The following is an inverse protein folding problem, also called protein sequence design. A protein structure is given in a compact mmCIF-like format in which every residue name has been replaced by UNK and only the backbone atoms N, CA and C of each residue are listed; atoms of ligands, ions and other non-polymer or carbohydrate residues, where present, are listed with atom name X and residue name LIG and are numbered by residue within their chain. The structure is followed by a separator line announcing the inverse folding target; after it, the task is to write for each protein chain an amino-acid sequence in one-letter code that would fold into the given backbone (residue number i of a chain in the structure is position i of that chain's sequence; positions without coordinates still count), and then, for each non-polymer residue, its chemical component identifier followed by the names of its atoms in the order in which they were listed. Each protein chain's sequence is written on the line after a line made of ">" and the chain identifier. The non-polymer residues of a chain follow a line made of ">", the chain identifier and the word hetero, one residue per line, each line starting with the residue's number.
data_IF_112497835289
#
_entry.id   IF_112497835289
#
_cell.length_a   1.000
_cell.length_b   1.000
_cell.length_c   1.000
_cell.angle_alpha   90.00
_cell.angle_beta   90.00
_cell.angle_gamma   90.00
#
_symmetry.space_group_name_H-M   'P 1'
#
loop_
_entity.id
_entity.type
_entity.pdbx_description
1 polymer ?
#
# COMPACT_ATOMS: atom_id res chain seq x y z
N UNK A 1 -11.27 6.39 7.78
CA UNK A 1 -10.26 6.48 9.00
C UNK A 1 -9.68 4.91 9.06
N UNK A 2 -7.82 5.37 8.98
CA UNK A 2 -7.21 4.73 8.86
C UNK A 2 -7.19 4.08 9.89
N UNK A 3 -7.25 1.95 10.19
CA UNK A 3 -7.75 1.57 11.17
C UNK A 3 -6.61 1.97 12.38
N UNK A 4 -5.91 2.56 12.41
CA UNK A 4 -4.59 2.49 13.28
C UNK A 4 -4.17 3.64 13.88
N UNK A 5 -5.28 4.61 13.91
CA UNK A 5 -5.02 5.89 14.22
C UNK A 5 -4.07 6.98 13.55
N UNK A 6 -2.94 6.24 12.56
CA UNK A 6 -1.68 7.43 12.40
C UNK A 6 -2.18 8.32 11.45
N UNK A 7 -1.14 9.10 11.25
CA UNK A 7 -1.72 10.57 10.42
C UNK A 7 -1.26 9.78 8.93
N UNK A 8 -1.63 9.44 7.95
CA UNK A 8 -1.61 8.73 7.09
C UNK A 8 -1.97 9.53 5.46
N UNK A 9 -0.89 9.70 4.37
CA UNK A 9 -1.59 10.57 3.59
C UNK A 9 -1.61 9.14 2.47
N UNK A 10 -2.73 9.31 1.77
CA UNK A 10 -2.84 8.51 0.22
C UNK A 10 -2.45 9.08 -0.64
N UNK A 11 -1.99 8.63 -2.01
CA UNK A 11 -1.73 9.25 -3.23
C UNK A 11 -2.08 8.01 -4.12
N UNK A 12 -2.92 8.47 -4.79
CA UNK A 12 -3.50 7.80 -5.95
C UNK A 12 -2.71 8.25 -7.22
N UNK A 13 -1.82 7.12 -7.41
CA UNK A 13 -1.17 6.98 -9.17
C UNK A 13 -1.98 6.31 -9.75
N UNK A 14 -1.42 6.14 -11.28
CA UNK A 14 -2.21 5.87 -12.75
C UNK A 14 -2.11 3.64 -12.42
N UNK A 15 -0.85 3.54 -11.66
CA UNK A 15 -0.76 2.12 -11.51
C UNK A 15 -0.94 1.68 -10.61
N UNK A 16 -0.63 2.11 -9.30
CA UNK A 16 -0.72 1.95 -7.97
C UNK A 16 -1.13 2.92 -7.10
N UNK A 17 -1.35 2.68 -5.97
CA UNK A 17 -1.89 3.73 -4.45
C UNK A 17 -1.25 3.59 -3.65
N UNK A 18 -0.28 4.77 -3.41
CA UNK A 18 0.82 4.78 -2.07
C UNK A 18 0.28 5.33 -1.13
N UNK A 19 0.54 4.72 0.48
CA UNK A 19 -0.10 5.15 1.39
C UNK A 19 1.44 5.15 2.33
N UNK A 20 1.52 6.40 3.00
CA UNK A 20 2.66 6.94 3.44
C UNK A 20 1.97 6.96 5.31
N UNK A 21 2.34 6.75 6.14
CA UNK A 21 1.91 6.75 7.64
C UNK A 21 3.35 7.35 8.08
N UNK A 22 2.76 8.78 9.34
CA UNK A 22 3.87 9.16 9.85
C UNK A 22 3.62 8.17 11.16
N UNK A 23 5.11 7.95 11.70
CA UNK A 23 5.15 6.65 12.70
C UNK A 23 5.61 7.86 14.01
N UNK A 24 5.03 7.45 15.01
CA UNK A 24 5.37 8.58 16.23
C UNK A 24 6.42 7.89 16.95
N UNK A 25 7.41 9.27 17.72
CA UNK A 25 8.47 8.69 18.63
C UNK A 25 7.86 7.51 19.21
N UNK A 26 6.69 7.99 20.24
CA UNK A 26 6.40 6.65 20.96
C UNK A 26 5.02 5.66 20.71
N UNK A 27 5.47 5.06 19.83
CA UNK A 27 4.28 3.85 19.22
C UNK A 27 4.51 2.56 20.05
N UNK A 28 3.85 1.81 20.71
CA UNK A 28 3.42 0.80 20.81
C UNK A 28 3.78 -0.57 20.30
N UNK A 29 4.66 -1.55 20.94
CA UNK A 29 4.97 -2.56 20.21
C UNK A 29 3.74 -3.38 19.48
N UNK A 30 2.47 -3.63 20.10
CA UNK A 30 0.97 -4.13 19.63
C UNK A 30 0.24 -3.17 18.49
N UNK A 31 0.30 -1.92 18.54
CA UNK A 31 0.27 -0.98 17.22
C UNK A 31 1.57 -0.90 16.22
N UNK A 32 2.24 -1.04 16.48
CA UNK A 32 3.40 -1.41 15.50
C UNK A 32 3.54 -2.85 15.11
N UNK A 33 2.74 -3.67 15.52
CA UNK A 33 2.56 -5.01 14.58
C UNK A 33 1.83 -5.26 13.78
N UNK A 34 0.69 -4.41 14.68
CA UNK A 34 -0.50 -4.46 13.59
C UNK A 34 -0.20 -3.57 12.17
N UNK A 35 0.72 -2.58 12.60
CA UNK A 35 0.82 -1.90 11.29
C UNK A 35 1.76 -2.46 10.59
N UNK A 36 2.95 -3.77 10.82
CA UNK A 36 3.30 -4.51 9.75
C UNK A 36 2.42 -5.50 9.54
N UNK A 37 1.66 -5.64 10.08
CA UNK A 37 0.52 -6.79 9.60
C UNK A 37 -0.09 -6.80 8.17
N UNK A 38 -0.93 -4.86 8.39
CA UNK A 38 -1.13 -4.28 7.43
C UNK A 38 -0.48 -4.02 6.09
N UNK A 39 0.50 -4.04 6.60
CA UNK A 39 1.64 -3.71 5.44
C UNK A 39 2.41 -4.85 4.46
N UNK A 40 2.46 -5.92 5.10
CA UNK A 40 2.78 -6.70 4.75
C UNK A 40 2.12 -7.33 3.83
N UNK A 41 0.99 -7.27 3.36
CA UNK A 41 -0.10 -7.43 2.19
C UNK A 41 0.04 -6.45 1.34
N UNK A 42 0.51 -5.49 0.96
CA UNK A 42 1.04 -4.57 -0.18
C UNK A 42 2.03 -5.21 -1.03
N UNK A 43 2.04 -4.44 -1.91
CA UNK A 43 3.08 -4.94 -3.25
C UNK A 43 4.08 -4.53 -2.56
N UNK A 44 4.48 -3.56 -2.27
CA UNK A 44 6.05 -3.11 -1.87
C UNK A 44 5.98 -2.43 -0.57
N UNK A 45 6.81 -2.00 0.51
CA UNK A 45 6.72 -1.58 1.26
C UNK A 45 7.99 -1.23 1.96
N UNK A 46 8.19 -0.17 2.98
CA UNK A 46 9.43 -0.07 3.93
C UNK A 46 9.09 0.95 4.49
N UNK A 47 10.37 1.22 5.66
CA UNK A 47 10.38 2.34 6.21
C UNK A 47 11.63 3.12 6.21
N UNK A 48 11.10 4.60 6.12
CA UNK A 48 12.41 5.76 5.77
C UNK A 48 11.57 6.28 7.06
N UNK A 49 13.65 6.57 7.90
CA UNK A 49 13.73 7.48 8.80
C UNK A 49 15.03 8.54 8.45
N UNK A 50 14.11 9.45 8.69
CA UNK A 50 15.31 10.94 8.41
C UNK A 50 15.58 11.47 9.75
N UNK A 51 16.07 12.77 9.75
CA UNK A 51 16.95 13.00 11.00
C UNK A 51 15.86 14.36 11.55
N UNK A 52 15.14 14.80 10.50
CA UNK A 52 14.03 15.95 10.05
C UNK A 52 12.49 15.54 10.75
N UNK A 53 12.06 14.45 9.38
CA UNK A 53 10.75 14.19 9.34
C UNK A 53 10.56 12.75 10.27
N UNK A 54 11.27 12.44 11.04
CA UNK A 54 11.03 11.29 11.90
C UNK A 54 11.31 9.80 11.03
N UNK A 55 10.15 9.42 11.50
CA UNK A 55 10.06 7.56 10.69
C UNK A 55 8.84 8.04 9.82
N UNK A 56 8.88 7.32 8.77
CA UNK A 56 7.65 7.53 7.74
C UNK A 56 7.28 5.80 7.60
N UNK A 57 6.57 5.39 7.94
CA UNK A 57 6.41 4.01 7.01
C UNK A 57 5.18 3.93 5.58
N UNK A 58 5.74 3.32 4.44
CA UNK A 58 5.10 3.13 3.28
C UNK A 58 4.88 2.13 2.70
N UNK A 59 3.69 2.26 2.36
CA UNK A 59 2.84 0.81 1.09
C UNK A 59 2.87 1.41 0.25
N UNK A 60 2.83 0.56 -1.12
CA UNK A 60 2.34 0.62 -2.19
C UNK A 60 1.52 -0.74 -2.87
N UNK A 61 0.46 -0.26 -3.22
CA UNK A 61 -0.61 -1.70 -3.99
C UNK A 61 -0.88 -1.02 -5.24
N UNK A 62 -0.44 -2.58 -6.17
CA UNK A 62 -0.41 -1.84 -7.26
C UNK A 62 -2.18 -2.15 -7.98
N UNK A 63 -2.60 -1.35 -8.85
CA UNK A 63 -3.76 -1.24 -9.20
C UNK A 63 -3.89 -2.53 -10.49
N UNK A 64 -4.92 -3.43 -9.98
CA UNK A 64 -4.74 -4.66 -11.11
C UNK A 64 -5.31 -4.13 -12.12
N UNK A 65 -4.55 -4.50 -13.21
CA UNK A 65 -5.17 -4.59 -14.46
C UNK A 65 -6.23 -5.38 -15.11
N UNK A 66 -7.09 -4.71 -15.54
CA UNK A 66 -7.90 -5.46 -16.02
C UNK A 66 -7.48 -6.56 -16.83
N UNK A 67 -7.41 -7.69 -16.57
CA UNK A 67 -7.17 -9.02 -18.19
C UNK A 67 -7.70 -8.61 -18.96
N UNK A 68 -7.05 -7.51 -19.89
CA UNK A 68 -8.00 -8.28 -21.16
C UNK A 68 -7.49 -9.05 -21.97
N UNK A 69 -8.45 -9.95 -21.86
CA UNK A 69 -7.84 -11.38 -22.70
C UNK A 69 -8.36 -12.62 -21.80
N UNK A 70 -9.74 -12.67 -22.35
CA UNK A 70 -10.29 -13.97 -22.46
C UNK A 70 -11.32 -13.78 -23.38
N UNK A 71 -10.74 -13.35 -24.85
CA UNK A 71 -11.94 -13.12 -25.72
C UNK A 71 -11.91 -14.49 -26.57
N UNK A 72 -11.42 -15.49 -25.94
CA UNK A 72 -11.32 -17.03 -26.94
C UNK A 72 -12.74 -17.17 -27.43
N UNK A 73 -13.51 -16.80 -28.46
CA UNK A 73 -14.49 -17.29 -28.71
C UNK A 73 -14.14 -17.77 -30.02
N UNK A 74 -14.61 -19.42 -30.66
CA UNK A 74 -14.40 -19.82 -32.00
C UNK A 74 -15.04 -18.96 -32.74
N UNK A 75 -14.10 -18.46 -33.39
CA UNK A 75 -14.81 -17.50 -35.10
C UNK A 75 -14.89 -18.96 -35.75
N UNK A 76 -16.56 -18.68 -36.60
CA UNK A 76 -16.44 -20.13 -37.39
C UNK A 76 -15.75 -19.28 -38.60
N UNK A 77 -14.82 -19.75 -39.10
CA UNK A 77 -14.72 -19.97 -41.00
C UNK A 77 -15.11 -20.77 -41.45
N UNK A 78 -15.51 -20.60 -42.44
CA UNK A 78 -16.30 -20.92 -43.21
C UNK A 78 -15.82 -22.32 -44.14
#
# INVERSE_FOLDING_TARGET
>A
MSAIGLPTRVEECDRYTSVEAEIPEALSADLWREALEVVAEADRFGLLATSLDGRTLWAVVHKAVPATGDVGGPSHQR
#
